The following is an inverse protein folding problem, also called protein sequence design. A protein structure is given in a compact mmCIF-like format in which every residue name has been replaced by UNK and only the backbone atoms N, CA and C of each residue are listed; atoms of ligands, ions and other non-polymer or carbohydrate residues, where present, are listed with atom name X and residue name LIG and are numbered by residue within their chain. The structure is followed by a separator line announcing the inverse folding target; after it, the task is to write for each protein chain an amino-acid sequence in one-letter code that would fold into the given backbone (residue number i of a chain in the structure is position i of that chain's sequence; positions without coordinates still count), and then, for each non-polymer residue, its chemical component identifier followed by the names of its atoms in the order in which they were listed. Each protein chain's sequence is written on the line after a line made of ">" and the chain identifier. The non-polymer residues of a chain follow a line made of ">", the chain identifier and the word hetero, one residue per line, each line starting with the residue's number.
data_IF_625204099497
#
_entry.id   IF_625204099497
#
_cell.length_a   1.000
_cell.length_b   1.000
_cell.length_c   1.000
_cell.angle_alpha   90.00
_cell.angle_beta   90.00
_cell.angle_gamma   90.00
#
_symmetry.space_group_name_H-M   'P 1'
#
loop_
_entity.id
_entity.type
_entity.pdbx_description
1 polymer ?
#
# COMPACT_ATOMS: atom_id res chain seq x y z
N UNK A 1 6.60 25.42 42.41
CA UNK A 1 6.11 23.85 42.46
C UNK A 1 6.67 22.89 42.94
N UNK A 2 6.70 23.47 44.13
CA UNK A 2 7.48 22.78 45.21
C UNK A 2 7.18 22.32 46.68
N UNK A 3 6.20 23.36 46.87
CA UNK A 3 5.76 23.01 48.58
C UNK A 3 4.36 22.17 48.54
N UNK A 4 4.15 21.11 47.74
CA UNK A 4 2.64 20.30 47.96
C UNK A 4 3.63 18.81 48.61
N UNK A 5 5.04 18.28 48.03
CA UNK A 5 6.05 17.72 48.19
C UNK A 5 6.54 17.92 49.87
N UNK A 6 6.81 19.22 50.05
CA UNK A 6 7.52 19.37 51.36
C UNK A 6 6.40 19.21 52.38
N UNK A 7 5.15 18.96 51.87
CA UNK A 7 3.78 18.76 53.24
C UNK A 7 3.33 17.60 53.09
N UNK A 8 4.29 16.10 52.50
CA UNK A 8 3.50 15.14 52.03
C UNK A 8 4.57 14.34 52.95
N UNK A 9 4.02 13.29 53.96
CA UNK A 9 4.59 12.15 54.80
C UNK A 9 5.49 11.40 53.58
N UNK A 10 6.78 11.08 53.88
CA UNK A 10 8.26 10.05 53.67
C UNK A 10 7.17 9.17 53.15
N UNK A 11 6.35 8.35 53.84
CA UNK A 11 5.55 6.55 53.67
C UNK A 11 5.00 7.07 52.50
N UNK A 12 3.88 8.20 52.46
CA UNK A 12 3.17 8.25 51.27
C UNK A 12 3.62 8.63 49.91
N UNK A 13 5.00 9.60 50.25
CA UNK A 13 5.47 9.59 49.01
C UNK A 13 6.25 7.87 48.32
N UNK A 14 6.73 7.67 49.19
CA UNK A 14 7.37 5.87 48.82
C UNK A 14 6.04 5.25 48.23
N UNK A 15 4.53 5.18 48.71
CA UNK A 15 3.79 4.74 48.02
C UNK A 15 3.13 5.07 47.16
N UNK A 16 3.03 6.15 46.67
CA UNK A 16 2.91 6.61 45.59
C UNK A 16 3.58 6.32 44.14
N UNK A 17 5.02 7.02 44.88
CA UNK A 17 6.04 5.79 43.59
C UNK A 17 6.00 4.76 43.45
N UNK A 18 5.62 3.94 44.31
CA UNK A 18 5.49 2.31 43.86
C UNK A 18 4.14 2.06 43.65
N UNK A 19 3.10 2.96 43.58
CA UNK A 19 1.77 3.17 42.64
C UNK A 19 2.42 3.18 40.98
N UNK A 20 2.85 4.42 41.47
CA UNK A 20 3.26 5.22 39.75
C UNK A 20 4.23 3.99 38.93
N UNK A 21 5.22 3.59 39.82
CA UNK A 21 5.85 2.34 38.67
C UNK A 21 4.86 1.10 38.66
N UNK A 22 4.36 0.96 39.09
CA UNK A 22 3.35 -0.86 39.37
C UNK A 22 2.47 0.08 38.45
N UNK A 23 1.74 1.25 38.17
CA UNK A 23 0.27 2.17 37.26
C UNK A 23 1.71 1.94 35.75
N UNK A 24 2.55 2.19 35.87
CA UNK A 24 3.06 2.83 34.47
C UNK A 24 3.47 1.10 33.99
N UNK A 25 3.95 0.09 34.55
CA UNK A 25 3.77 -1.11 34.20
C UNK A 25 2.56 -1.64 33.49
N UNK A 26 1.76 -1.34 34.09
CA UNK A 26 0.55 -1.85 33.33
C UNK A 26 -0.41 -1.13 32.38
N UNK A 27 0.32 0.50 32.53
CA UNK A 27 -0.16 0.99 31.11
C UNK A 27 0.57 0.61 29.56
N UNK A 28 1.91 0.03 29.66
CA UNK A 28 3.01 -0.57 29.37
C UNK A 28 2.30 -1.79 28.62
N UNK A 29 2.06 -2.80 29.38
CA UNK A 29 1.37 -3.61 28.97
C UNK A 29 0.06 -4.04 28.34
N UNK A 30 -0.97 -2.85 28.45
CA UNK A 30 -1.83 -2.21 27.99
C UNK A 30 -1.95 -2.00 26.63
N UNK A 31 -0.95 -1.29 26.66
CA UNK A 31 -0.39 -0.52 25.08
C UNK A 31 0.15 -1.43 24.24
N UNK A 32 1.00 -2.70 24.59
CA UNK A 32 1.32 -3.56 23.92
C UNK A 32 0.09 -4.52 23.36
N UNK A 33 -0.68 -4.77 24.26
CA UNK A 33 -1.63 -5.80 23.47
C UNK A 33 -2.59 -4.82 22.71
N UNK A 34 -2.92 -3.70 22.90
CA UNK A 34 -3.38 -2.73 21.51
C UNK A 34 -3.05 -2.57 20.45
N UNK A 35 -1.61 -2.61 20.55
CA UNK A 35 -0.68 -2.16 19.77
C UNK A 35 -0.66 -3.98 18.37
N UNK A 36 -0.42 -4.57 19.64
CA UNK A 36 -0.78 -6.38 18.59
C UNK A 36 -1.92 -6.71 17.91
N UNK A 37 -2.94 -6.41 18.94
CA UNK A 37 -4.63 -6.42 18.24
C UNK A 37 -4.91 -5.12 16.96
N UNK A 38 -3.90 -4.05 16.43
CA UNK A 38 -4.07 -3.61 15.87
C UNK A 38 -3.46 -3.62 14.24
N UNK A 39 -1.95 -4.21 14.68
CA UNK A 39 -0.92 -4.13 13.50
C UNK A 39 -1.71 -5.23 12.45
N UNK A 40 -2.27 -6.47 13.27
CA UNK A 40 -3.29 -7.49 12.06
C UNK A 40 -3.54 -6.35 10.66
N UNK A 41 -4.32 -4.91 11.33
CA UNK A 41 -5.73 -4.43 10.65
C UNK A 41 -4.60 -4.08 9.86
N UNK A 42 -3.40 -2.82 10.20
CA UNK A 42 -2.26 -1.83 10.06
C UNK A 42 -1.40 -2.91 8.28
N UNK A 43 -1.32 -3.91 9.04
CA UNK A 43 -0.32 -5.17 7.66
C UNK A 43 -1.28 -5.13 7.10
N UNK A 44 -2.14 -5.25 6.80
CA UNK A 44 -3.60 -5.97 6.26
C UNK A 44 -3.74 -4.89 5.12
N UNK A 45 -4.01 -3.13 5.60
CA UNK A 45 -4.49 -2.27 5.12
C UNK A 45 -3.14 -1.77 3.81
N UNK A 46 -1.94 -2.09 4.88
CA UNK A 46 -0.84 -1.56 3.81
C UNK A 46 -0.39 -2.89 3.05
N UNK A 47 -1.02 -3.81 2.96
CA UNK A 47 -1.06 -4.72 1.33
C UNK A 47 -1.78 -4.25 0.11
N UNK A 48 -3.12 -4.51 1.20
CA UNK A 48 -3.80 -4.00 -0.10
C UNK A 48 -3.52 -2.44 -0.78
N UNK A 49 -3.12 -1.49 0.01
CA UNK A 49 -2.71 0.11 -0.58
C UNK A 49 -1.68 -0.49 -1.59
N UNK A 50 -0.53 -1.34 -1.01
CA UNK A 50 0.12 -1.72 -2.47
C UNK A 50 0.15 -2.52 -3.38
N UNK A 51 -0.70 -3.15 -3.32
CA UNK A 51 -1.60 -3.71 -4.49
C UNK A 51 -2.28 -2.74 -5.32
N UNK A 52 -3.21 -1.80 -4.65
CA UNK A 52 -3.64 -0.86 -5.47
C UNK A 52 -3.03 -0.24 -5.97
N UNK A 53 -1.73 0.62 -5.44
CA UNK A 53 -0.44 1.39 -6.21
C UNK A 53 0.07 0.92 -6.82
N UNK A 54 0.30 -0.48 -7.15
CA UNK A 54 0.95 -1.66 -7.95
C UNK A 54 -0.04 -1.99 -9.84
N UNK A 55 -1.44 -1.94 -9.22
CA UNK A 55 -2.67 -2.09 -10.59
C UNK A 55 -2.60 -0.51 -10.89
N UNK A 56 -2.15 0.33 -10.05
CA UNK A 56 -2.58 1.68 -10.57
C UNK A 56 -1.21 2.20 -11.56
N UNK A 57 -0.33 1.89 -11.19
CA UNK A 57 0.91 2.18 -11.94
C UNK A 57 0.78 1.56 -13.00
N UNK A 58 0.12 0.34 -13.52
CA UNK A 58 0.54 -0.02 -14.89
C UNK A 58 -1.23 0.45 -15.42
N UNK A 59 -1.88 0.94 -15.02
CA UNK A 59 -2.63 1.82 -16.32
C UNK A 59 -2.32 2.73 -17.34
N UNK A 60 -1.07 3.13 -17.16
CA UNK A 60 -1.09 3.66 -18.30
C UNK A 60 -0.20 2.97 -19.14
N UNK A 61 0.74 1.89 -18.99
CA UNK A 61 0.82 0.80 -19.71
C UNK A 61 0.06 0.55 -20.52
N UNK A 62 -1.25 -0.10 -19.99
CA UNK A 62 -2.36 -0.76 -20.91
C UNK A 62 -3.18 0.41 -21.45
N UNK A 63 -3.09 1.89 -21.18
CA UNK A 63 -3.60 2.45 -21.68
C UNK A 63 -2.51 3.40 -22.96
N UNK A 64 -1.64 3.01 -23.32
CA UNK A 64 -0.24 2.98 -24.23
C UNK A 64 -0.66 2.18 -25.05
N UNK A 65 -0.88 0.96 -24.54
CA UNK A 65 -0.97 0.20 -25.46
C UNK A 65 -2.35 -0.75 -26.41
N UNK A 66 -3.17 0.08 -25.47
CA UNK A 66 -4.42 -0.16 -26.30
C UNK A 66 -4.38 0.76 -27.56
N UNK A 67 -4.02 2.07 -27.12
CA UNK A 67 -4.00 3.21 -28.06
C UNK A 67 -3.23 3.38 -29.36
N UNK A 68 -1.99 2.49 -29.00
CA UNK A 68 -1.58 1.37 -30.15
C UNK A 68 -1.47 0.60 -30.59
N UNK A 69 -2.71 -0.45 -30.52
CA UNK A 69 -3.45 -1.46 -30.95
C UNK A 69 -4.21 -0.82 -31.91
N UNK A 70 -4.93 0.57 -31.71
CA UNK A 70 -6.42 1.38 -32.15
C UNK A 70 -5.98 1.65 -32.86
N UNK A 71 -4.71 2.45 -32.95
CA UNK A 71 -3.68 3.06 -34.02
C UNK A 71 -3.41 2.66 -35.14
N UNK A 72 -2.97 1.28 -35.01
CA UNK A 72 -2.46 0.53 -35.61
C UNK A 72 -4.00 -0.35 -36.51
N UNK A 73 -4.86 -0.74 -35.19
CA UNK A 73 -6.00 -0.80 -36.40
C UNK A 73 -6.98 -0.07 -37.56
N UNK A 74 -6.68 1.27 -36.74
CA UNK A 74 -7.06 2.30 -38.21
C UNK A 74 -6.42 2.96 -39.15
N UNK A 75 -5.11 2.61 -38.85
CA UNK A 75 -4.45 2.43 -40.09
C UNK A 75 -4.41 1.39 -41.11
N UNK A 76 -4.66 0.32 -40.73
CA UNK A 76 -5.23 -0.85 -41.68
C UNK A 76 -6.08 -0.75 -42.21
N UNK A 77 -6.99 0.34 -42.72
CA UNK A 77 -8.06 0.22 -43.30
C UNK A 77 -7.17 1.40 -44.86
N UNK A 78 -6.18 1.80 -44.29
CA UNK A 78 -5.51 2.57 -45.51
C UNK A 78 -4.21 1.96 -46.22
N UNK A 79 -3.73 0.86 -45.25
CA UNK A 79 -2.19 0.42 -46.62
C UNK A 79 -1.34 -1.24 -45.79
N UNK A 80 -1.78 -1.71 -46.61
CA UNK A 80 -1.20 -3.00 -47.11
C UNK A 80 0.26 -3.29 -46.52
N UNK A 81 0.31 -3.03 -44.65
CA UNK A 81 1.51 -3.30 -43.80
C UNK A 81 1.08 -3.28 -43.15
N UNK A 82 0.32 -4.54 -42.31
CA UNK A 82 0.22 -4.72 -41.14
C UNK A 82 1.15 -5.44 -40.07
N UNK A 83 1.90 -4.65 -39.16
CA UNK A 83 2.75 -5.59 -38.44
C UNK A 83 1.68 -6.76 -37.59
N UNK A 84 2.07 -7.76 -37.94
CA UNK A 84 1.09 -8.86 -37.52
C UNK A 84 1.40 -9.09 -36.25
N UNK A 85 2.58 -8.83 -35.58
CA UNK A 85 2.54 -8.80 -34.12
C UNK A 85 2.80 -7.37 -33.69
N UNK A 86 2.14 -6.78 -32.26
CA UNK A 86 2.23 -6.01 -31.56
C UNK A 86 2.48 -6.45 -29.93
N UNK A 87 3.94 -5.72 -29.93
CA UNK A 87 4.47 -6.39 -28.65
C UNK A 87 4.19 -4.89 -27.76
N UNK A 88 3.75 -6.00 -26.42
CA UNK A 88 3.13 -4.61 -25.57
C UNK A 88 3.76 -5.50 -24.13
N UNK A 89 4.12 -3.92 -23.59
CA UNK A 89 4.49 -4.90 -21.97
C UNK A 89 3.90 -4.70 -20.93
N UNK A 90 3.55 -5.64 -20.23
CA UNK A 90 2.60 -5.89 -19.27
C UNK A 90 3.27 -6.59 -18.22
N UNK A 91 3.21 -5.90 -17.13
CA UNK A 91 4.51 -6.41 -16.03
C UNK A 91 5.32 -6.31 -16.23
N UNK A 92 6.35 -5.80 -16.72
CA UNK A 92 7.50 -6.13 -17.27
C UNK A 92 7.86 -7.30 -17.95
N UNK A 93 6.58 -7.97 -18.67
CA UNK A 93 7.04 -9.09 -19.73
C UNK A 93 6.42 -8.83 -21.25
N UNK A 94 7.04 -8.75 -22.22
CA UNK A 94 6.52 -8.23 -23.58
C UNK A 94 5.53 -9.41 -23.58
N UNK A 95 4.52 -8.70 -23.95
CA UNK A 95 3.16 -10.09 -24.61
C UNK A 95 3.00 -9.64 -26.08
N UNK A 96 3.16 -10.46 -26.75
CA UNK A 96 3.32 -10.27 -28.28
C UNK A 96 1.48 -10.55 -28.59
N UNK A 97 0.98 -9.31 -29.12
CA UNK A 97 -0.53 -9.75 -29.47
C UNK A 97 -0.45 -10.06 -30.95
N UNK A 98 -1.23 -10.96 -31.47
CA UNK A 98 -1.47 -10.51 -33.20
C UNK A 98 -2.80 -10.09 -33.52
N UNK A 99 -2.66 -9.34 -34.07
CA UNK A 99 -3.56 -8.43 -34.41
C UNK A 99 -4.33 -8.88 -35.53
N UNK A 100 -5.72 -9.06 -35.14
CA UNK A 100 -6.51 -10.27 -36.66
C UNK A 100 -6.56 -9.17 -37.94
N UNK A 101 -6.30 -9.43 -38.98
CA UNK A 101 -6.36 -9.03 -40.45
C UNK A 101 -7.45 -9.37 -40.21
N UNK A 102 -8.46 -8.42 -41.18
CA UNK A 102 -9.49 -8.05 -41.93
C UNK A 102 -9.48 -8.39 -42.85
N UNK A 103 -9.84 -9.79 -42.79
CA UNK A 103 -9.86 -10.49 -44.27
C UNK A 103 -11.24 -10.54 -44.85
N UNK A 104 -10.81 -9.15 -46.01
CA UNK A 104 -12.27 -8.82 -47.27
C UNK A 104 -11.82 -9.91 -48.60
#
# INVERSE_FOLDING_TARGET
>A
MSTILAATDPDTLKNAALGLSAGSLLVAIVLMKVISGIMGKVVSTVIFVAIALVGYSQRSEITDCVNSVKAASQSAETELQIPQELTCQFFGQDITVKVPQINN
#
